data_IF_004899670056
#
_entry.id   IF_004899670056
#
_cell.length_a   1.000
_cell.length_b   1.000
_cell.length_c   1.000
_cell.angle_alpha   90.00
_cell.angle_beta   90.00
_cell.angle_gamma   90.00
#
_symmetry.space_group_name_H-M   'P 1'
#
loop_
_entity.id
_entity.type
_entity.pdbx_description
1 polymer ?
#
# COMPACT_ATOMS: atom_id res chain seq x y z
N UNK A 1 25.59 6.11 13.14
CA UNK A 1 25.11 6.71 14.68
C UNK A 1 26.61 6.91 15.21
N UNK A 2 27.85 5.89 15.18
CA UNK A 2 28.81 5.27 16.28
C UNK A 2 29.50 6.53 16.15
N UNK A 3 29.74 7.80 14.93
CA UNK A 3 30.44 8.67 14.92
C UNK A 3 29.81 9.92 15.53
N UNK A 4 28.54 10.08 15.33
CA UNK A 4 28.07 10.94 15.91
C UNK A 4 28.29 10.72 17.63
N UNK A 5 27.51 9.28 18.12
CA UNK A 5 28.03 9.06 19.61
C UNK A 5 29.05 9.88 20.03
N UNK A 6 30.44 9.60 18.99
CA UNK A 6 31.35 9.89 19.66
C UNK A 6 31.83 11.45 19.24
N UNK A 7 31.38 12.25 18.36
CA UNK A 7 31.36 13.44 18.29
C UNK A 7 30.69 14.50 18.90
N UNK A 8 29.31 13.78 19.57
CA UNK A 8 28.48 14.75 20.75
C UNK A 8 28.73 14.67 22.30
N UNK A 9 29.48 13.77 22.63
CA UNK A 9 29.98 13.51 24.39
C UNK A 9 29.51 14.72 25.03
N UNK A 10 28.92 14.46 26.02
CA UNK A 10 28.13 15.98 26.47
C UNK A 10 27.40 16.55 26.54
N UNK A 11 26.68 16.49 24.80
CA UNK A 11 25.71 17.39 24.07
C UNK A 11 24.03 16.89 24.08
N UNK A 12 23.21 17.54 24.22
CA UNK A 12 22.53 16.54 24.37
C UNK A 12 20.95 16.93 22.49
N UNK A 13 21.14 15.75 22.17
CA UNK A 13 20.39 16.00 20.30
C UNK A 13 19.03 16.09 20.52
N UNK A 14 18.23 16.78 19.72
CA UNK A 14 16.90 16.77 19.36
C UNK A 14 16.82 17.04 18.03
N UNK A 15 15.44 16.41 18.02
CA UNK A 15 14.60 16.73 16.54
C UNK A 15 13.13 17.14 16.63
N UNK A 16 13.50 18.75 16.39
CA UNK A 16 12.98 19.53 15.87
C UNK A 16 11.24 19.62 15.37
N UNK A 17 11.54 18.80 14.61
CA UNK A 17 9.61 18.09 14.03
C UNK A 17 9.10 17.69 15.14
N UNK A 18 9.87 16.38 16.41
CA UNK A 18 8.57 15.70 17.10
C UNK A 18 9.30 16.55 19.08
N UNK A 19 10.05 17.01 18.79
CA UNK A 19 10.29 17.54 20.54
C UNK A 19 9.13 18.61 20.70
N UNK A 20 8.32 17.99 22.09
CA UNK A 20 7.27 18.76 22.33
C UNK A 20 7.94 20.49 22.79
N UNK A 21 7.20 21.46 22.32
CA UNK A 21 8.11 22.73 22.68
C UNK A 21 8.55 23.21 24.48
N UNK A 22 7.47 22.99 24.51
CA UNK A 22 8.00 23.11 26.65
C UNK A 22 9.17 22.06 26.80
N UNK A 23 9.40 20.52 26.58
CA UNK A 23 10.78 20.04 25.90
C UNK A 23 12.10 20.89 26.22
N UNK A 24 11.74 21.62 24.72
CA UNK A 24 12.58 22.39 24.25
C UNK A 24 12.81 23.57 25.38
N UNK A 25 11.77 24.51 25.80
CA UNK A 25 12.32 25.45 26.85
C UNK A 25 13.01 24.96 27.51
N UNK A 26 12.71 23.21 28.19
CA UNK A 26 13.85 22.65 29.24
C UNK A 26 14.99 23.38 29.41
N UNK A 27 15.02 22.24 28.38
CA UNK A 27 16.66 21.55 27.60
C UNK A 27 17.35 23.33 27.27
N UNK A 28 16.50 24.12 26.34
CA UNK A 28 17.62 25.45 26.58
C UNK A 28 17.62 26.65 27.85
N UNK A 29 16.78 25.84 28.84
CA UNK A 29 16.72 26.77 30.04
C UNK A 29 18.33 26.24 30.64
N UNK A 30 18.23 24.85 30.33
CA UNK A 30 19.65 23.52 30.79
C UNK A 30 20.97 24.41 30.50
N UNK A 31 22.08 24.48 31.27
CA UNK A 31 23.58 24.16 31.67
C UNK A 31 24.08 23.61 30.01
N UNK A 32 23.01 22.89 29.23
CA UNK A 32 23.62 21.57 28.53
C UNK A 32 24.03 22.19 26.85
N UNK A 33 24.82 22.01 26.22
CA UNK A 33 25.21 22.10 24.88
C UNK A 33 23.83 21.19 24.16
N UNK A 34 22.91 22.09 23.42
CA UNK A 34 21.81 21.56 22.63
C UNK A 34 22.29 21.40 21.25
N UNK A 35 21.81 20.20 20.46
CA UNK A 35 22.27 19.83 19.15
C UNK A 35 20.79 20.10 18.28
N UNK A 36 20.64 20.24 17.48
CA UNK A 36 19.29 19.98 16.65
C UNK A 36 20.11 18.91 15.39
N UNK A 37 19.19 18.10 15.35
CA UNK A 37 19.45 16.87 15.01
C UNK A 37 18.21 15.82 14.55
N UNK A 38 18.40 15.31 12.95
CA UNK A 38 17.09 14.32 12.64
C UNK A 38 16.95 12.92 13.82
N UNK A 39 16.54 12.15 14.19
CA UNK A 39 16.22 10.80 15.13
C UNK A 39 17.09 10.13 14.73
N UNK A 40 17.98 9.37 15.24
CA UNK A 40 18.67 8.34 14.51
C UNK A 40 18.20 7.12 14.03
N UNK A 41 17.17 6.94 15.17
CA UNK A 41 16.31 5.65 15.25
C UNK A 41 15.72 6.01 13.59
N UNK A 42 14.97 6.51 13.42
CA UNK A 42 14.03 6.80 12.16
C UNK A 42 14.61 6.04 10.89
N UNK A 43 16.19 7.09 10.93
CA UNK A 43 17.23 6.35 9.77
C UNK A 43 17.04 4.76 9.49
N UNK A 44 17.56 4.25 11.17
CA UNK A 44 17.97 2.96 10.97
C UNK A 44 17.02 1.62 11.10
N UNK A 45 15.67 2.55 11.81
CA UNK A 45 14.46 1.09 11.39
C UNK A 45 14.10 1.63 10.27
N UNK A 46 14.43 2.44 9.27
CA UNK A 46 13.75 2.85 8.05
C UNK A 46 14.14 1.26 7.09
N UNK A 47 15.41 1.04 7.53
CA UNK A 47 15.76 -0.30 6.54
C UNK A 47 15.67 -1.48 7.87
N UNK A 48 14.86 -2.28 6.59
CA UNK A 48 14.26 -3.32 7.86
C UNK A 48 15.82 -4.60 7.69
N UNK A 49 15.80 -5.29 8.84
CA UNK A 49 17.11 -6.32 9.14
C UNK A 49 16.22 -7.76 8.15
N UNK A 50 16.68 -8.60 8.54
CA UNK A 50 16.57 -10.12 7.70
C UNK A 50 15.01 -10.38 8.48
N UNK A 51 14.91 -10.38 9.49
CA UNK A 51 14.00 -10.60 10.27
C UNK A 51 12.58 -10.50 10.36
N UNK A 52 12.67 -8.87 10.32
CA UNK A 52 12.10 -7.93 9.96
C UNK A 52 11.07 -8.46 9.09
N UNK A 53 12.12 -8.50 7.86
CA UNK A 53 11.42 -8.38 6.36
C UNK A 53 10.80 -9.84 6.03
N UNK A 54 11.37 -11.02 6.99
CA UNK A 54 10.54 -12.12 7.02
C UNK A 54 9.46 -12.60 7.71
N UNK A 55 9.32 -11.26 8.37
CA UNK A 55 8.18 -10.99 9.61
C UNK A 55 7.43 -10.39 8.38
N UNK A 56 7.49 -9.37 7.73
CA UNK A 56 6.40 -8.27 7.07
C UNK A 56 6.24 -9.86 6.00
N UNK A 57 7.08 -10.24 5.25
CA UNK A 57 6.31 -11.24 4.29
C UNK A 57 4.92 -12.14 4.72
N UNK A 58 5.86 -13.12 5.94
CA UNK A 58 4.96 -13.57 6.78
C UNK A 58 2.99 -13.16 7.31
N UNK A 59 3.38 -12.29 7.30
CA UNK A 59 2.39 -11.31 7.95
C UNK A 59 1.61 -10.45 6.34
N UNK A 60 2.21 -10.16 5.58
CA UNK A 60 1.47 -10.45 4.14
C UNK A 60 1.01 -11.10 3.60
N UNK A 61 1.28 -12.23 3.79
CA UNK A 61 0.47 -13.71 2.84
C UNK A 61 -0.56 -13.75 3.74
N UNK A 62 -0.27 -13.46 5.60
CA UNK A 62 -1.86 -14.06 6.31
C UNK A 62 -2.54 -12.98 5.74
N UNK A 63 -2.46 -12.05 5.48
CA UNK A 63 -3.38 -11.06 5.48
C UNK A 63 -3.93 -10.94 4.15
N UNK A 64 -3.23 -11.27 2.87
CA UNK A 64 -3.22 -11.96 1.86
C UNK A 64 -4.75 -12.38 1.70
N UNK A 65 -4.30 -13.88 2.31
CA UNK A 65 -5.86 -14.59 2.72
C UNK A 65 -6.48 -14.37 3.50
N UNK A 66 -6.90 -13.20 4.31
CA UNK A 66 -7.67 -12.73 5.11
C UNK A 66 -8.21 -11.95 3.97
N UNK A 67 -8.05 -11.44 3.44
CA UNK A 67 -8.41 -10.12 1.83
C UNK A 67 -9.14 -11.28 1.07
N UNK A 68 -8.27 -12.01 0.40
CA UNK A 68 -8.97 -12.99 -0.75
C UNK A 68 -10.22 -13.84 -0.36
N UNK A 69 -9.77 -14.18 0.81
CA UNK A 69 -11.68 -15.34 1.34
C UNK A 69 -12.80 -13.79 1.85
N UNK A 70 -12.48 -12.36 1.95
CA UNK A 70 -13.28 -11.65 2.24
C UNK A 70 -13.86 -11.58 0.40
N UNK A 71 -12.93 -11.14 -0.13
CA UNK A 71 -13.43 -11.33 -1.70
C UNK A 71 -14.00 -12.22 -2.13
N UNK A 72 -14.04 -13.21 -2.05
CA UNK A 72 -14.62 -14.74 -2.34
C UNK A 72 -16.15 -14.49 -1.63
N UNK A 73 -16.19 -14.12 -0.28
CA UNK A 73 -17.80 -14.10 0.40
C UNK A 73 -18.44 -12.76 -0.32
N UNK A 74 -17.63 -11.96 -0.40
CA UNK A 74 -18.27 -10.77 -1.03
C UNK A 74 -19.04 -10.99 -2.56
N UNK A 75 -17.99 -11.78 -3.84
CA UNK A 75 -18.66 -12.32 -4.83
C UNK A 75 -19.72 -13.15 -5.08
N UNK A 76 -19.16 -13.53 -3.86
CA UNK A 76 -20.62 -14.95 -4.06
C UNK A 76 -21.90 -14.29 -3.19
N UNK A 77 -22.03 -13.30 -2.58
CA UNK A 77 -23.65 -12.76 -2.53
C UNK A 77 -24.52 -12.63 -3.26
N UNK A 78 -26.01 -12.86 -3.38
CA UNK A 78 -26.36 -12.46 -4.43
C UNK A 78 -26.45 -10.97 -4.22
N UNK A 79 -26.89 -10.50 -5.27
CA UNK A 79 -26.88 -8.79 -5.83
C UNK A 79 -28.17 -8.11 -5.17
N UNK A 80 -29.19 -9.14 -4.75
CA UNK A 80 -30.47 -8.35 -4.15
C UNK A 80 -29.76 -8.47 -1.99
N UNK A 81 -28.08 -8.96 -2.07
CA UNK A 81 -28.06 -8.38 -0.36
C UNK A 81 -27.48 -7.02 -0.22
N UNK A 82 -28.23 -6.56 1.33
CA UNK A 82 -28.26 -5.33 1.59
C UNK A 82 -26.52 -5.43 2.49
N UNK A 83 -26.23 -4.46 1.98
CA UNK A 83 -24.54 -4.27 2.51
C UNK A 83 -24.33 -2.53 2.26
N UNK A 84 -23.41 -2.77 3.39
CA UNK A 84 -23.19 -1.18 3.35
C UNK A 84 -21.51 -1.33 3.72
N UNK A 85 -21.32 0.40 3.76
CA UNK A 85 -19.76 0.35 3.56
C UNK A 85 -19.40 -0.19 5.11
N UNK A 86 -19.94 -0.08 6.65
CA UNK A 86 -19.78 -0.73 7.64
C UNK A 86 -19.83 -2.38 7.95
N UNK A 87 -20.89 -2.67 7.33
CA UNK A 87 -20.55 -4.02 6.90
C UNK A 87 -19.94 -4.78 6.30
N UNK A 88 -19.30 -3.96 5.36
CA UNK A 88 -18.13 -4.49 4.23
C UNK A 88 -16.37 -4.75 5.21
N UNK A 89 -16.67 -3.50 6.15
CA UNK A 89 -15.20 -3.10 7.11
C UNK A 89 -15.68 -4.22 8.46
N UNK A 90 -16.30 -4.60 9.31
CA UNK A 90 -16.40 -5.42 9.65
C UNK A 90 -16.31 -6.67 9.48
N UNK A 91 -16.67 -7.04 8.14
CA UNK A 91 -16.49 -8.61 7.64
C UNK A 91 -15.00 -8.79 7.29
N UNK A 92 -14.57 -7.90 6.75
CA UNK A 92 -13.16 -7.92 6.42
C UNK A 92 -11.99 -7.78 7.57
N UNK A 93 -12.65 -7.38 8.48
CA UNK A 93 -12.06 -7.43 9.93
C UNK A 93 -11.69 -8.29 10.17
N UNK A 94 -13.12 -9.14 10.50
CA UNK A 94 -13.72 -10.54 11.12
C UNK A 94 -12.58 -11.55 10.87
N UNK A 95 -12.27 -11.30 8.92
CA UNK A 95 -11.28 -12.54 8.33
C UNK A 95 -9.74 -12.49 9.37
N UNK A 96 -9.50 -11.25 9.24
CA UNK A 96 -8.15 -10.97 10.02
C UNK A 96 -7.96 -11.62 11.23
N UNK A 97 -9.12 -11.01 12.00
CA UNK A 97 -9.64 -11.92 13.17
C UNK A 97 -8.94 -13.05 13.25
N UNK A 98 -9.85 -13.45 12.68
CA UNK A 98 -10.23 -15.07 12.58
C UNK A 98 -8.86 -15.89 11.92
N UNK A 99 -7.20 -15.03 11.76
CA UNK A 99 -6.18 -15.45 11.78
C UNK A 99 -5.64 -16.21 12.69
N UNK A 100 -5.98 -15.58 14.18
CA UNK A 100 -5.40 -15.78 15.52
C UNK A 100 -4.27 -14.94 15.47
N UNK A 101 -4.20 -13.99 14.49
CA UNK A 101 -2.49 -13.39 14.59
C UNK A 101 -3.06 -12.35 14.83
N UNK A 102 -4.16 -11.41 14.27
CA UNK A 102 -4.12 -10.45 14.52
C UNK A 102 -3.98 -8.93 15.92
N UNK A 103 -3.15 -8.41 16.15
CA UNK A 103 -3.12 -7.77 17.61
C UNK A 103 -4.34 -6.43 17.52
N UNK A 104 -4.35 -5.42 16.17
CA UNK A 104 -5.35 -4.23 15.70
C UNK A 104 -5.21 -4.40 14.33
N UNK A 105 -6.12 -3.50 13.79
CA UNK A 105 -6.05 -2.93 12.64
C UNK A 105 -4.88 -1.89 12.48
N UNK A 106 -4.42 -1.46 11.53
CA UNK A 106 -3.26 -0.49 11.53
C UNK A 106 -3.47 0.57 11.24
N UNK A 107 -5.09 0.50 10.99
CA UNK A 107 -5.78 2.03 10.66
C UNK A 107 -7.17 1.84 10.79
N UNK A 108 -8.03 2.74 11.02
CA UNK A 108 -9.32 2.58 10.46
C UNK A 108 -9.52 2.14 9.20
N UNK A 109 -10.10 1.62 8.73
CA UNK A 109 -10.39 0.84 7.73
C UNK A 109 -11.58 1.84 6.57
N UNK A 110 -10.73 1.96 5.54
CA UNK A 110 -11.35 3.37 4.49
C UNK A 110 -12.41 2.24 3.65
N UNK A 111 -13.79 2.16 3.72
CA UNK A 111 -14.37 1.82 2.78
C UNK A 111 -15.18 2.71 2.40
N UNK A 112 -15.12 3.01 0.93
CA UNK A 112 -15.77 4.20 0.41
C UNK A 112 -16.52 3.60 -0.43
N UNK A 113 -17.89 3.86 -1.07
CA UNK A 113 -18.77 3.36 -1.49
C UNK A 113 -19.27 4.37 -3.10
N UNK A 114 -18.89 4.56 -3.94
CA UNK A 114 -19.59 5.39 -4.98
C UNK A 114 -18.65 6.89 -4.69
N UNK A 115 -19.58 8.20 -4.58
CA UNK A 115 -19.33 8.90 -3.98
C UNK A 115 -18.53 9.49 -2.64
N UNK A 116 -18.67 8.51 -1.95
CA UNK A 116 -17.94 8.32 -0.74
C UNK A 116 -16.32 7.91 -1.20
N UNK A 117 -16.18 7.50 -1.54
CA UNK A 117 -14.54 6.68 -2.50
C UNK A 117 -14.04 7.92 -2.96
N UNK A 118 -14.49 8.74 -3.15
CA UNK A 118 -13.47 10.20 -3.44
C UNK A 118 -12.83 11.08 -2.36
N UNK A 119 -13.45 10.34 -1.44
CA UNK A 119 -12.83 11.21 -0.14
C UNK A 119 -11.64 10.22 0.33
N UNK A 120 -10.67 10.73 0.20
CA UNK A 120 -9.12 10.37 0.52
C UNK A 120 -9.06 9.86 1.47
N UNK A 121 -9.49 10.54 2.66
CA UNK A 121 -9.26 10.04 3.99
C UNK A 121 -10.82 9.75 4.58
N UNK A 122 -11.76 9.18 3.80
CA UNK A 122 -13.06 8.78 4.10
C UNK A 122 -13.46 7.76 5.64
N UNK A 123 -14.07 8.65 6.50
CA UNK A 123 -14.30 7.29 7.44
C UNK A 123 -15.76 7.22 8.06
N UNK A 124 -16.54 5.48 7.34
CA UNK A 124 -18.31 5.52 7.55
C UNK A 124 -17.99 5.49 9.09
N UNK A 125 -19.38 6.52 9.60
CA UNK A 125 -20.09 6.71 10.73
C UNK A 125 -21.36 6.44 10.41
N UNK A 126 -22.29 6.30 11.34
CA UNK A 126 -23.46 5.70 11.39
C UNK A 126 -24.62 6.49 10.74
N UNK A 127 -24.17 7.86 10.44
CA UNK A 127 -24.70 9.00 9.78
C UNK A 127 -24.16 9.01 7.95
N UNK A 128 -23.06 8.56 7.80
CA UNK A 128 -22.32 8.67 6.27
C UNK A 128 -22.41 7.65 5.87
N UNK A 129 -22.67 6.29 6.50
CA UNK A 129 -22.54 5.01 6.35
C UNK A 129 -23.72 4.73 4.85
N UNK A 130 -23.03 4.56 4.04
CA UNK A 130 -23.83 4.38 2.64
C UNK A 130 -24.29 2.73 2.10
N UNK A 131 -25.40 2.28 1.70
CA UNK A 131 -25.52 1.06 1.58
C UNK A 131 -24.78 0.94 -0.14
N UNK A 132 -24.02 0.07 -0.31
CA UNK A 132 -23.73 -0.34 -1.56
C UNK A 132 -24.44 -0.74 -2.69
N UNK A 133 -24.37 -0.03 -3.92
CA UNK A 133 -25.37 0.09 -4.60
C UNK A 133 -24.89 -1.19 -6.14
N UNK A 134 -25.58 -1.86 -6.53
CA UNK A 134 -24.83 -2.77 -7.33
C UNK A 134 -23.75 -2.50 -8.43
N UNK A 135 -23.35 -1.45 -9.34
CA UNK A 135 -22.66 -1.01 -9.92
C UNK A 135 -21.54 0.17 -9.61
N UNK A 136 -21.59 0.48 -7.99
CA UNK A 136 -20.78 1.21 -7.09
C UNK A 136 -18.92 0.60 -7.36
N UNK A 137 -18.39 1.45 -7.49
CA UNK A 137 -16.66 1.31 -7.25
C UNK A 137 -17.02 1.53 -5.55
N UNK A 138 -15.98 0.36 -5.09
CA UNK A 138 -16.13 0.52 -3.68
C UNK A 138 -14.52 0.43 -3.30
N UNK A 139 -14.15 1.30 -3.04
CA UNK A 139 -12.94 1.52 -2.34
C UNK A 139 -12.50 1.06 -0.93
N UNK A 140 -11.66 -0.13 -0.93
CA UNK A 140 -11.50 -0.41 0.49
C UNK A 140 -10.04 -0.38 0.76
N UNK A 141 -9.78 0.32 1.74
CA UNK A 141 -7.72 0.26 2.31
C UNK A 141 -8.02 -0.04 3.58
N UNK A 142 -7.57 -0.73 3.81
CA UNK A 142 -6.98 -1.17 4.87
C UNK A 142 -5.89 -2.00 5.55
N UNK A 143 -5.75 -2.39 6.72
CA UNK A 143 -4.29 -2.98 6.98
C UNK A 143 -4.50 -3.91 8.71
N UNK A 144 -3.51 -4.55 8.82
CA UNK A 144 -3.59 -5.36 10.10
C UNK A 144 -1.84 -5.02 11.16
N UNK A 145 -2.18 -4.86 12.15
CA UNK A 145 -0.79 -5.00 13.10
C UNK A 145 -0.85 -6.55 13.46
N UNK A 146 0.08 -7.69 13.59
CA UNK A 146 0.37 -8.42 13.93
C UNK A 146 2.14 -8.63 14.22
N UNK A 147 2.44 -9.24 15.92
CA UNK A 147 4.08 -9.06 15.87
C UNK A 147 4.85 -8.97 14.79
N UNK A 148 4.72 -10.07 14.08
CA UNK A 148 5.82 -10.24 12.53
C UNK A 148 6.01 -8.65 12.02
N UNK A 149 5.14 -8.16 11.92
CA UNK A 149 5.15 -7.08 10.42
C UNK A 149 3.34 -6.40 10.53
N UNK A 150 3.79 -5.36 9.84
CA UNK A 150 2.24 -4.19 9.34
C UNK A 150 1.86 -4.58 8.26
N UNK A 151 0.80 -4.59 7.59
CA UNK A 151 -0.04 -4.76 6.35
C UNK A 151 -0.96 -3.34 5.77
N UNK A 152 -0.41 -3.05 4.67
CA UNK A 152 -1.26 -1.73 3.99
C UNK A 152 -1.56 -1.94 2.88
N UNK A 153 -2.93 -2.02 2.58
CA UNK A 153 -3.50 -2.43 1.30
C UNK A 153 -4.62 -2.11 0.62
N UNK A 154 -4.88 -0.98 -0.32
CA UNK A 154 -6.19 -0.87 -1.04
C UNK A 154 -6.39 -1.73 -2.33
N UNK A 155 -7.79 -2.12 -2.19
CA UNK A 155 -8.07 -2.54 -3.40
C UNK A 155 -9.46 -1.61 -3.81
N UNK A 156 -9.53 -1.08 -4.83
CA UNK A 156 -10.83 -1.13 -5.66
C UNK A 156 -11.32 -1.74 -6.27
N UNK A 157 -12.51 -2.15 -5.73
CA UNK A 157 -13.61 -3.22 -6.54
C UNK A 157 -14.66 -2.40 -7.09
N UNK A 158 -15.58 -3.14 -7.78
CA UNK A 158 -16.80 -3.29 -8.64
C UNK A 158 -17.42 -4.39 -8.27
N UNK A 159 -18.77 -4.75 -7.74
CA UNK A 159 -19.78 -5.62 -7.41
C UNK A 159 -20.45 -5.59 -8.68
N UNK A 160 -21.18 -5.26 -9.35
CA UNK A 160 -21.54 -5.32 -10.46
C UNK A 160 -20.66 -5.12 -12.13
N UNK A 161 -21.43 -4.08 -12.38
CA UNK A 161 -20.22 -3.79 -13.97
C UNK A 161 -19.95 -2.96 -14.37
N UNK A 162 -18.81 -2.17 -14.28
CA UNK A 162 -17.81 -0.92 -14.09
C UNK A 162 -17.96 -0.55 -15.78
N UNK A 163 -18.53 0.74 -15.97
CA UNK A 163 -18.50 0.80 -17.26
C UNK A 163 -17.27 1.38 -18.21
N UNK A 164 -16.99 1.67 -19.37
CA UNK A 164 -16.21 1.75 -20.17
C UNK A 164 -15.09 3.01 -19.49
N UNK A 165 -16.05 3.71 -19.24
CA UNK A 165 -15.20 5.28 -18.55
C UNK A 165 -14.62 4.99 -16.83
N UNK A 166 -15.07 4.32 -16.28
CA UNK A 166 -14.51 4.01 -15.01
C UNK A 166 -13.14 2.51 -15.25
N UNK A 167 -13.45 2.09 -16.26
CA UNK A 167 -12.70 1.21 -16.77
C UNK A 167 -11.33 1.87 -16.97
N UNK A 168 -11.65 2.78 -18.07
CA UNK A 168 -10.27 3.58 -18.29
C UNK A 168 -9.62 4.05 -17.11
N UNK A 169 -10.30 4.48 -16.21
CA UNK A 169 -9.71 5.55 -14.97
C UNK A 169 -8.81 4.47 -14.33
N UNK A 170 -9.32 3.13 -13.81
CA UNK A 170 -8.59 2.47 -13.10
C UNK A 170 -7.98 1.85 -13.66
N UNK A 171 -7.88 1.75 -14.54
CA UNK A 171 -7.05 1.02 -15.90
C UNK A 171 -5.46 2.54 -15.38
N UNK A 172 -5.52 3.81 -15.61
CA UNK A 172 -4.35 4.56 -16.21
C UNK A 172 -4.00 4.62 -14.52
N UNK A 173 -4.65 4.13 -13.68
CA UNK A 173 -3.92 3.78 -11.89
C UNK A 173 -3.27 3.06 -11.65
N UNK A 174 -3.72 1.60 -12.39
CA UNK A 174 -3.41 0.47 -12.44
C UNK A 174 -2.12 0.40 -13.56
N UNK A 175 -1.84 1.28 -14.32
CA UNK A 175 -0.61 1.42 -15.68
C UNK A 175 0.49 2.20 -14.57
N UNK A 176 0.10 3.06 -13.66
CA UNK A 176 0.77 3.96 -12.95
C UNK A 176 1.61 3.10 -11.75
N UNK A 177 0.53 2.29 -10.77
CA UNK A 177 1.32 1.23 -10.21
C UNK A 177 2.34 0.51 -10.47
N UNK A 178 1.80 -0.26 -11.79
CA UNK A 178 2.81 -1.50 -12.36
C UNK A 178 3.93 -0.76 -13.06
N UNK A 179 3.73 0.30 -13.50
CA UNK A 179 5.13 1.14 -14.17
C UNK A 179 5.86 1.49 -12.73
N UNK A 180 5.71 2.12 -11.83
CA UNK A 180 6.77 1.98 -10.94
C UNK A 180 6.99 1.05 -10.24
N UNK A 181 5.77 -0.13 -9.89
CA UNK A 181 6.02 -1.68 -9.42
C UNK A 181 7.71 -2.59 -10.11
N UNK A 182 7.79 -1.93 -11.86
CA UNK A 182 8.78 -2.98 -11.98
C UNK A 182 9.84 -1.66 -12.39
N UNK A 183 9.61 -0.99 -11.93
CA UNK A 183 11.51 0.25 -12.23
C UNK A 183 12.20 -0.39 -11.46
N UNK A 184 13.49 -0.29 -12.73
CA UNK A 184 14.67 -0.25 -12.12
C UNK A 184 15.39 0.96 -12.15
N UNK A 185 16.35 1.25 -10.93
CA UNK A 185 17.00 2.31 -10.61
C UNK A 185 18.20 2.62 -10.61
N UNK A 186 19.28 3.24 -10.32
CA UNK A 186 20.62 3.45 -9.94
C UNK A 186 20.38 3.60 -8.33
N UNK A 187 21.51 3.59 -8.07
CA UNK A 187 21.34 4.12 -6.47
C UNK A 187 21.62 5.42 -6.05
N UNK A 188 21.69 5.87 -4.58
CA UNK A 188 21.40 7.19 -4.78
C UNK A 188 20.19 8.51 -5.22
N UNK A 189 18.95 7.50 -5.98
CA UNK A 189 17.87 8.51 -6.03
C UNK A 189 16.67 8.31 -4.82
N UNK A 190 16.15 9.45 -4.65
CA UNK A 190 15.12 9.97 -3.46
C UNK A 190 13.74 9.42 -3.85
N UNK A 191 12.98 9.19 -3.52
CA UNK A 191 11.63 8.54 -3.69
C UNK A 191 10.76 9.97 -4.44
N UNK A 192 10.91 10.60 -4.30
CA UNK A 192 10.48 11.94 -4.99
C UNK A 192 10.37 12.04 -6.56
N UNK A 193 12.30 11.13 -6.99
CA UNK A 193 12.40 11.38 -8.50
C UNK A 193 11.75 9.97 -8.71
N UNK A 194 10.85 9.25 -8.20
CA UNK A 194 9.84 7.95 -8.63
C UNK A 194 8.36 8.17 -8.49
N UNK A 195 8.49 8.94 -8.09
CA UNK A 195 6.78 9.76 -7.74
C UNK A 195 6.30 10.18 -9.08
N UNK A 196 6.74 10.65 -10.10
CA UNK A 196 6.10 11.16 -11.56
C UNK A 196 6.08 9.54 -12.13
N UNK A 197 6.61 8.52 -12.44
CA UNK A 197 6.69 7.42 -12.89
C UNK A 197 4.76 6.59 -12.54
N UNK A 198 4.60 7.09 -11.31
CA UNK A 198 3.25 6.12 -11.44
C UNK A 198 2.06 7.20 -11.65
N UNK A 199 2.41 8.90 -11.90
CA UNK A 199 1.31 9.63 -12.30
C UNK A 199 1.55 9.93 -13.52
N UNK A 200 2.60 9.64 -14.54
CA UNK A 200 2.06 10.27 -15.77
C UNK A 200 0.87 9.59 -16.62
N UNK A 201 0.44 8.52 -16.84
CA UNK A 201 -0.94 8.16 -17.25
C UNK A 201 -1.78 8.84 -16.75
N UNK A 202 -1.75 9.26 -16.00
CA UNK A 202 -2.99 10.16 -15.33
C UNK A 202 -2.81 11.82 -15.66
N UNK A 203 -1.62 11.94 -15.49
CA UNK A 203 -1.03 13.37 -15.81
C UNK A 203 -1.23 13.61 -18.29
N UNK A 204 -1.05 12.58 -18.82
CA UNK A 204 -1.19 12.22 -19.82
C UNK A 204 -2.58 12.28 -20.22
N UNK A 205 -3.88 11.91 -19.57
CA UNK A 205 -4.82 12.36 -19.59
C UNK A 205 -5.87 13.58 -18.72
N UNK A 206 -4.62 14.45 -18.54
CA UNK A 206 -5.17 15.72 -17.17
C UNK A 206 -5.60 15.55 -16.13
N UNK A 207 -5.13 14.83 -15.63
CA UNK A 207 -6.16 14.02 -14.17
C UNK A 207 -4.70 14.05 -13.17
N UNK A 208 -4.83 13.96 -12.47
CA UNK A 208 -3.17 13.73 -10.78
C UNK A 208 -4.42 13.09 -9.73
N UNK A 209 -3.70 12.89 -8.35
CA UNK A 209 -4.20 12.67 -7.49
C UNK A 209 -3.29 13.43 -6.09
N UNK A 210 -4.19 13.63 -5.17
CA UNK A 210 -3.72 15.11 -4.12
C UNK A 210 -3.00 14.26 -2.90
N UNK A 211 -2.44 13.35 -2.82
CA UNK A 211 -1.79 12.22 -2.07
C UNK A 211 -0.24 12.07 -2.40
N UNK A 212 0.62 11.50 -1.54
CA UNK A 212 1.77 10.91 -2.53
C UNK A 212 1.64 9.36 -3.01
N UNK A 213 2.48 8.76 -3.80
CA UNK A 213 2.41 8.28 -4.53
C UNK A 213 2.78 6.29 -3.58
N UNK A 214 3.54 6.46 -2.03
CA UNK A 214 3.47 5.75 -1.22
C UNK A 214 4.17 6.76 0.09
N UNK A 215 4.05 5.51 1.36
CA UNK A 215 5.35 6.15 2.24
C UNK A 215 6.30 4.69 3.10
N UNK A 216 6.56 5.39 3.53
CA UNK A 216 7.57 3.69 4.51
C UNK A 216 5.97 3.54 5.26
N UNK A 217 6.32 1.64 5.94
CA UNK A 217 5.96 1.11 6.37
C UNK A 217 6.67 0.35 7.54
N UNK A 218 6.24 0.83 9.20
CA UNK A 218 6.98 0.00 9.93
C UNK A 218 6.63 -1.59 9.89
N UNK A 219 7.71 -2.34 10.69
CA UNK A 219 7.80 -3.92 11.05
C UNK A 219 6.98 -3.83 12.37
N UNK A 220 5.98 -3.88 12.33
CA UNK A 220 4.37 -3.94 13.87
C UNK A 220 5.07 -2.59 14.73
N UNK A 221 5.17 -1.34 13.74
CA UNK A 221 5.11 0.04 14.00
C UNK A 221 3.78 0.97 13.34
N UNK A 222 4.10 2.11 13.44
CA UNK A 222 3.10 2.96 12.44
C UNK A 222 3.39 2.43 10.99
N UNK A 223 2.12 2.35 10.42
CA UNK A 223 1.61 2.24 8.95
C UNK A 223 2.23 3.13 8.10
N UNK A 224 2.28 4.65 8.49
CA UNK A 224 2.42 5.51 8.13
C UNK A 224 4.20 5.73 8.85
N UNK A 225 5.06 5.47 8.23
CA UNK A 225 6.61 5.33 8.59
C UNK A 225 7.38 6.16 7.95
N UNK A 226 7.81 7.39 8.45
CA UNK A 226 9.05 8.32 8.06
C UNK A 226 10.58 7.77 8.09
N UNK A 227 11.25 8.63 7.76
CA UNK A 227 11.27 9.31 7.11
C UNK A 227 11.48 9.46 5.41
N UNK A 228 11.40 8.21 5.11
CA UNK A 228 11.40 7.75 3.77
C UNK A 228 9.62 7.57 2.94
N UNK A 229 9.48 7.47 1.73
CA UNK A 229 8.12 8.03 1.20
C UNK A 229 8.51 7.72 -0.68
N UNK A 230 7.72 7.68 -1.42
CA UNK A 230 7.45 7.91 -2.41
C UNK A 230 6.41 9.35 -2.96
N UNK A 231 6.90 10.26 -2.42
CA UNK A 231 6.17 11.56 -2.72
C UNK A 231 7.08 12.66 -3.03
N UNK A 232 6.36 13.84 -3.31
CA UNK A 232 7.35 15.39 -3.58
C UNK A 232 7.97 15.95 -2.41
N UNK A 233 7.47 15.44 -1.02
CA UNK A 233 8.34 15.50 0.06
C UNK A 233 9.96 15.25 0.36
N UNK A 234 9.66 13.60 -0.01
CA UNK A 234 10.69 12.61 0.27
C UNK A 234 12.22 13.45 -0.54
N UNK A 235 13.10 13.24 1.02
CA UNK A 235 14.74 13.60 0.79
C UNK A 235 15.64 12.41 0.90
N UNK A 236 15.58 11.35 1.38
CA UNK A 236 15.94 10.23 1.93
C UNK A 236 16.14 9.57 0.69
N UNK A 237 17.44 8.75 0.71
CA UNK A 237 17.39 8.06 -0.32
C UNK A 237 17.28 6.68 -0.26
N UNK A 238 16.34 6.19 -1.42
CA UNK A 238 15.88 4.40 -1.29
C UNK A 238 17.23 3.43 -1.14
N UNK A 239 16.92 2.46 0.06
CA UNK A 239 17.96 1.53 0.30
C UNK A 239 17.73 -0.02 0.27
N UNK A 240 18.00 -0.81 0.33
CA UNK A 240 17.20 -2.02 -0.10
C UNK A 240 17.51 -2.55 1.88
N UNK A 241 16.27 -2.97 1.81
CA UNK A 241 15.66 -3.55 3.03
C UNK A 241 14.45 -2.34 3.33
N UNK A 242 14.00 -1.26 2.77
CA UNK A 242 13.00 -0.06 2.82
C UNK A 242 11.87 -1.25 2.60
N UNK A 243 10.87 -0.92 3.28
CA UNK A 243 9.53 -1.32 2.68
C UNK A 243 8.69 -0.03 2.39
N UNK A 244 8.04 0.02 1.62
CA UNK A 244 6.99 1.59 0.90
C UNK A 244 5.59 0.88 0.65
N UNK A 245 4.87 1.62 0.12
CA UNK A 245 3.53 1.53 -0.11
C UNK A 245 3.90 2.01 -1.56
N UNK A 246 3.43 1.55 -2.89
CA UNK A 246 2.42 2.43 -4.04
C UNK A 246 1.65 2.50 -4.49
N UNK A 247 1.04 3.07 -4.21
CA UNK A 247 -0.80 3.65 -3.84
C UNK A 247 -1.31 4.39 -5.13
N UNK A 248 -1.14 4.84 -6.09
CA UNK A 248 -1.56 5.70 -7.04
C UNK A 248 -2.92 5.58 -7.08
N UNK A 249 -3.87 6.63 -7.03
CA UNK A 249 -5.17 6.78 -6.85
C UNK A 249 -5.95 8.12 -7.46
N UNK A 250 -7.20 7.95 -8.30
CA UNK A 250 -7.74 8.81 -9.08
C UNK A 250 -9.31 9.27 -7.86
N UNK A 251 -9.15 10.67 -8.10
CA UNK A 251 -11.01 11.20 -6.84
C UNK A 251 -11.73 11.92 -7.90
N UNK A 252 -12.93 11.75 -8.26
CA UNK A 252 -13.84 12.29 -8.92
C UNK A 252 -15.11 12.52 -7.58
N UNK A 253 -14.91 13.99 -7.53
CA UNK A 253 -15.71 14.57 -6.07
C UNK A 253 -17.00 13.88 -6.67
N UNK A 254 -18.12 13.91 -5.71
CA UNK A 254 -18.98 13.27 -5.42
C UNK A 254 -19.66 12.26 -6.66
N UNK A 255 -18.53 11.64 -6.87
CA UNK A 255 -18.79 10.16 -8.11
C UNK A 255 -18.49 9.00 -7.77
N UNK A 256 -16.96 8.65 -7.47
CA UNK A 256 -16.07 7.87 -6.93
C UNK A 256 -14.54 8.02 -6.61
N UNK A 257 -13.86 7.15 -6.50
CA UNK A 257 -12.91 7.06 -5.93
C UNK A 257 -12.11 5.81 -6.50
N UNK A 258 -10.85 5.98 -6.92
CA UNK A 258 -10.10 4.08 -7.19
C UNK A 258 -8.90 4.56 -6.49
N UNK A 259 -8.33 3.95 -5.79
CA UNK A 259 -6.90 3.51 -5.46
C UNK A 259 -6.52 1.91 -5.47
N UNK A 260 -5.34 2.19 -5.57
CA UNK A 260 -4.94 0.95 -5.95
C UNK A 260 -3.44 0.70 -5.29
N UNK A 261 -2.89 -0.25 -4.48
CA UNK A 261 -1.97 -0.33 -3.47
C UNK A 261 -1.47 -1.31 -3.01
N UNK A 262 -0.18 -1.90 -3.50
CA UNK A 262 0.97 -2.63 -2.69
C UNK A 262 2.33 -2.18 -1.71
N UNK A 263 1.96 -2.90 -0.83
CA UNK A 263 3.58 -2.91 0.05
C UNK A 263 4.60 -3.66 -1.14
N UNK A 264 5.57 -2.92 -1.13
CA UNK A 264 6.85 -3.30 -1.72
C UNK A 264 8.32 -3.23 -1.30
N UNK A 265 9.32 -3.82 -0.96
CA UNK A 265 10.69 -4.38 -0.27
C UNK A 265 11.28 -3.59 -1.74
N UNK A 266 12.18 -2.66 -1.11
CA UNK A 266 13.70 -2.07 -2.26
C UNK A 266 14.72 -3.42 -2.10
N UNK A 267 15.06 -3.99 -3.24
CA UNK A 267 15.86 -4.67 -2.81
C UNK A 267 17.01 -4.27 -4.51
N UNK A 268 18.27 -4.91 -4.38
CA UNK A 268 19.14 -5.06 -4.93
C UNK A 268 18.89 -5.81 -6.43
N UNK A 269 18.67 -4.79 -7.39
CA UNK A 269 18.66 -6.09 -9.00
C UNK A 269 19.79 -7.38 -8.86
N UNK A 270 19.60 -8.52 -9.16
CA UNK A 270 20.01 -9.65 -9.16
C UNK A 270 20.63 -9.98 -10.44
N UNK A 271 21.37 -10.74 -10.58
CA UNK A 271 21.18 -11.48 -12.20
C UNK A 271 21.60 -10.24 -13.29
N UNK A 272 22.39 -9.01 -12.69
CA UNK A 272 22.61 -8.21 -13.94
C UNK A 272 24.50 -7.96 -13.52
N UNK A 273 25.22 -7.63 -14.38
CA UNK A 273 26.61 -6.93 -13.87
C UNK A 273 26.31 -5.56 -13.29
N UNK A 274 25.65 -5.13 -13.86
CA UNK A 274 25.29 -3.94 -12.15
C UNK A 274 24.81 -4.02 -11.24
N UNK A 275 25.09 -4.42 -10.56
CA UNK A 275 24.62 -4.73 -8.98
C UNK A 275 24.54 -3.44 -8.18
N UNK A 276 24.73 -1.85 -9.09
CA UNK A 276 24.76 -0.73 -8.38
C UNK A 276 22.78 -0.56 -8.20
N UNK A 277 22.00 -0.84 -9.04
CA UNK A 277 20.47 -0.96 -9.53
C UNK A 277 19.87 -1.17 -8.65
N UNK A 278 18.64 -0.73 -8.18
CA UNK A 278 17.97 -1.07 -7.15
C UNK A 278 16.48 -1.69 -8.00
N UNK A 279 15.69 -2.21 -7.29
CA UNK A 279 14.17 -2.57 -7.60
C UNK A 279 13.56 -2.75 -6.77
N UNK A 280 12.10 -3.44 -7.01
CA UNK A 280 11.09 -3.31 -5.86
C UNK A 280 10.68 -5.32 -5.85
N UNK A 281 9.95 -6.02 -4.91
CA UNK A 281 9.56 -6.70 -4.84
C UNK A 281 8.33 -6.78 -3.75
N UNK A 282 6.93 -6.82 -4.43
CA UNK A 282 5.90 -6.81 -4.08
C UNK A 282 5.73 -8.04 -2.89
N UNK A 283 5.26 -7.70 -1.88
CA UNK A 283 4.69 -8.21 -0.70
C UNK A 283 3.22 -8.36 -0.68
N UNK A 284 2.70 -7.38 -1.20
CA UNK A 284 0.77 -7.84 -1.20
C UNK A 284 0.81 -8.55 -2.16
N UNK A 285 0.02 -9.59 -1.89
CA UNK A 285 -0.79 -11.26 -2.66
C UNK A 285 -2.06 -11.05 -2.89
N UNK A 286 -2.32 -9.84 -3.25
CA UNK A 286 -4.12 -9.76 -3.19
C UNK A 286 -4.63 -9.85 -5.05
N UNK A 287 -5.57 -10.35 -5.90
CA UNK A 287 -5.44 -9.83 -7.35
C UNK A 287 -5.95 -8.50 -7.54
N UNK A 288 -6.14 -7.74 -8.67
CA UNK A 288 -6.50 -6.86 -8.87
C UNK A 288 -7.88 -7.51 -10.06
N UNK A 289 -9.08 -6.98 -10.00
CA UNK A 289 -10.04 -6.94 -10.24
C UNK A 289 -10.27 -6.89 -12.01
N UNK A 290 -9.59 -8.03 -12.25
CA UNK A 290 -9.89 -8.30 -14.14
C UNK A 290 -11.43 -7.51 -14.67
N UNK A 291 -11.86 -7.57 -14.04
CA UNK A 291 -13.24 -7.00 -15.11
C UNK A 291 -13.72 -5.43 -14.51
N UNK A 292 -12.53 -4.92 -13.92
CA UNK A 292 -12.50 -3.33 -13.99
C UNK A 292 -11.18 -2.81 -15.37
N UNK A 293 -10.76 -4.08 -15.92
CA UNK A 293 -9.68 -3.78 -16.43
C UNK A 293 -10.13 -3.15 -18.29
N UNK A 294 -9.17 -2.28 -19.05
CA UNK A 294 -9.56 -1.98 -20.28
C UNK A 294 -8.15 -2.72 -20.92
N UNK A 295 -8.52 -4.00 -20.88
CA UNK A 295 -7.34 -4.93 -21.12
C UNK A 295 -6.31 -4.28 -22.71
N UNK A 296 -7.22 -3.81 -23.27
CA UNK A 296 -7.14 -3.48 -24.49
C UNK A 296 -5.84 -1.79 -24.31
N UNK A 297 -5.74 -1.21 -23.39
CA UNK A 297 -5.05 -0.09 -22.66
C UNK A 297 -3.30 -0.47 -22.62
N UNK A 298 -3.00 -2.05 -21.80
CA UNK A 298 -2.13 -2.56 -21.21
C UNK A 298 -1.17 -3.07 -22.57
N UNK A 299 -0.01 -2.59 -22.18
CA UNK A 299 1.10 -2.97 -23.33
C UNK A 299 1.21 -4.51 -22.49
N UNK A 300 2.41 -4.70 -23.93
CA UNK A 300 2.86 -6.28 -23.88
C UNK A 300 3.51 -6.43 -22.12
N UNK A 301 4.68 -5.49 -21.66
CA UNK A 301 4.92 -5.82 -20.10
C UNK A 301 4.39 -5.79 -19.24
N UNK A 302 3.15 -5.05 -19.42
CA UNK A 302 1.99 -4.50 -18.42
C UNK A 302 1.41 -6.03 -18.64
N UNK A 303 0.61 -6.66 -19.26
CA UNK A 303 0.20 -8.01 -19.46
C UNK A 303 1.47 -9.13 -18.88
N UNK A 304 2.35 -8.71 -19.25
CA UNK A 304 3.21 -9.86 -18.66
C UNK A 304 3.51 -9.88 -17.15
N UNK A 305 3.43 -8.66 -16.80
CA UNK A 305 3.42 -7.96 -15.10
C UNK A 305 2.58 -8.69 -13.87
N UNK A 306 1.10 -8.34 -14.48
CA UNK A 306 0.29 -8.59 -14.33
C UNK A 306 -0.32 -10.56 -13.95
N UNK A 307 0.14 -11.18 -15.38
CA UNK A 307 0.06 -12.56 -14.97
C UNK A 307 1.25 -13.02 -14.39
N UNK A 308 2.03 -12.14 -14.18
CA UNK A 308 3.32 -13.13 -13.39
C UNK A 308 2.75 -13.07 -11.73
N UNK A 309 2.23 -11.49 -11.73
CA UNK A 309 1.73 -11.17 -10.31
C UNK A 309 0.60 -12.01 -9.86
N UNK A 310 -0.23 -12.08 -10.69
CA UNK A 310 -1.43 -12.64 -10.44
C UNK A 310 -1.27 -14.44 -10.03
N UNK A 311 -0.40 -14.98 -11.22
CA UNK A 311 1.03 -16.34 -10.95
C UNK A 311 1.01 -16.73 -9.80
N UNK A 312 2.09 -15.58 -8.97
CA UNK A 312 2.73 -15.44 -8.03
C UNK A 312 1.71 -15.63 -6.67
N UNK A 313 0.42 -15.29 -6.69
CA UNK A 313 -0.61 -15.07 -5.60
C UNK A 313 -1.04 -16.53 -5.62
N UNK A 314 -1.70 -17.25 -6.84
CA UNK A 314 -1.86 -18.40 -6.56
C UNK A 314 -0.71 -19.22 -6.30
N UNK A 315 0.48 -19.58 -6.38
CA UNK A 315 1.11 -20.39 -6.36
C UNK A 315 1.50 -19.82 -4.59
N UNK A 316 1.67 -18.89 -4.01
CA UNK A 316 1.92 -18.56 -2.23
C UNK A 316 0.61 -18.71 -1.90
N UNK A 317 -0.74 -18.08 -2.31
CA UNK A 317 -2.04 -18.25 -1.42
C UNK A 317 -2.86 -19.23 -1.91
N UNK A 318 -2.43 -19.99 -2.70
CA UNK A 318 -3.62 -20.78 -3.02
C UNK A 318 -3.65 -21.99 -2.29
N UNK A 319 -2.75 -22.56 -1.93
CA UNK A 319 -2.33 -23.57 -0.85
C UNK A 319 -2.67 -23.40 0.72
N UNK A 320 -3.38 -21.98 0.86
CA UNK A 320 -3.84 -21.76 2.31
C UNK A 320 -5.74 -21.91 2.04
N UNK A 321 -5.91 -21.90 0.95
CA UNK A 321 -7.76 -21.75 0.56
C UNK A 321 -8.54 -23.40 0.36
N UNK A 322 -9.21 -23.50 0.80
CA UNK A 322 -10.64 -24.32 0.45
C UNK A 322 -10.84 -24.49 -0.89
N UNK A 323 -10.96 -25.74 -1.44
CA UNK A 323 -11.48 -25.79 -2.66
C UNK A 323 -12.42 -25.16 -3.74
N UNK A 324 -12.97 -24.68 -2.83
CA UNK A 324 -13.92 -23.20 -3.45
C UNK A 324 -13.30 -22.46 -3.72
N UNK A 325 -12.62 -21.74 -2.31
CA UNK A 325 -11.84 -20.60 -2.70
C UNK A 325 -10.78 -20.36 -3.52
N UNK A 326 -9.94 -21.62 -3.83
CA UNK A 326 -9.29 -21.49 -4.45
C UNK A 326 -9.26 -21.78 -6.05
N UNK A 327 -10.67 -22.50 -6.34
CA UNK A 327 -11.54 -22.11 -7.74
C UNK A 327 -11.83 -20.93 -8.08
N UNK A 328 -12.36 -20.36 -7.54
CA UNK A 328 -12.76 -18.90 -7.44
C UNK A 328 -11.45 -18.04 -7.85
N UNK A 329 -10.07 -17.75 -6.32
CA UNK A 329 -9.20 -17.11 -6.92
C UNK A 329 -8.53 -17.42 -8.51
N UNK A 330 -8.50 -18.81 -8.72
CA UNK A 330 -7.72 -18.78 -10.19
C UNK A 330 -8.34 -18.34 -11.53
N UNK A 331 -10.03 -18.34 -10.88
CA UNK A 331 -10.57 -17.68 -12.29
C UNK A 331 -9.95 -15.97 -12.36
N UNK A 332 -10.13 -15.34 -11.03
CA UNK A 332 -9.72 -13.83 -10.86
C UNK A 332 -8.17 -13.94 -11.76
N UNK A 333 -7.48 -14.78 -10.98
CA UNK A 333 -5.93 -14.45 -11.89
C UNK A 333 -5.84 -15.47 -13.16
N UNK A 334 -7.21 -15.41 -14.00
CA UNK A 334 -6.87 -16.06 -15.71
C UNK A 334 -5.50 -15.35 -16.62
N UNK A 335 -4.59 -16.14 -17.01
CA UNK A 335 -3.72 -14.90 -17.53
C UNK A 335 -4.36 -13.99 -18.95
N UNK A 336 -4.07 -12.68 -19.22
CA UNK A 336 -4.39 -12.44 -20.48
C UNK A 336 -3.19 -12.57 -21.48
N UNK A 337 -4.12 -12.82 -22.84
CA UNK A 337 -3.11 -13.20 -23.95
C UNK A 337 -2.61 -11.79 -23.95
N UNK A 338 -1.04 -12.36 -24.09
CA UNK A 338 -0.12 -10.91 -24.41
C UNK A 338 -0.46 -10.59 -26.02
#
# INVERSE_FOLDING_TARGET
>A
LRNFIINSKGSTGFDQNYLPWKIYQYLESSNKKIIQMSDPANTLKSVKNNTEINGMISAHLRDGVAFIKFMYWFFKLDKTSELDEISLIKKLESYRRNTGFLREISFDTICGSGPNGAIIHYRATNESNRKIKKDDIILIDSGGQYLDGTTDITRSICWGTCDTKNKRLYTLVLKGLIALSRQRWPRGLIGRDLDPVARQFLWNSLNDYEHGTGHGVGAYLCVHEGPIGINRKSNIELEPGMILSIEPGFYQKHKLGIRLENLVLVKKVTNHPNESFLCFETLTSVPFQRNMLDISMLDKKEKIWLNSYHKSILDKIGPKLSSNELKWLTRQCVPITI
#
